data_IF_813421946427
#
_entry.id   IF_813421946427
#
_cell.length_a   1.000
_cell.length_b   1.000
_cell.length_c   1.000
_cell.angle_alpha   90.00
_cell.angle_beta   90.00
_cell.angle_gamma   90.00
#
_symmetry.space_group_name_H-M   'P 1'
#
loop_
_entity.id
_entity.type
_entity.pdbx_description
1 polymer ?
#
# COMPACT_ATOMS: atom_id res chain seq x y z
N UNK A 1 -22.71 14.85 -6.53
CA UNK A 1 -22.00 14.23 -5.08
C UNK A 1 -20.76 13.67 -5.92
N UNK A 2 -20.23 13.40 -7.17
CA UNK A 2 -18.89 12.54 -7.78
C UNK A 2 -18.24 13.98 -7.53
N UNK A 3 -18.65 15.29 -8.17
CA UNK A 3 -17.38 16.36 -8.25
C UNK A 3 -17.40 17.14 -6.87
N UNK A 4 -17.37 16.89 -5.70
CA UNK A 4 -17.52 16.90 -4.42
C UNK A 4 -16.52 16.31 -3.89
N UNK A 5 -16.24 14.69 -4.25
CA UNK A 5 -15.54 14.14 -4.07
C UNK A 5 -14.35 14.31 -4.24
N UNK A 6 -14.22 14.33 -5.87
CA UNK A 6 -13.03 14.42 -6.98
C UNK A 6 -12.09 16.04 -6.24
N UNK A 7 -12.90 16.77 -5.61
CA UNK A 7 -12.27 18.17 -5.39
C UNK A 7 -11.44 18.03 -3.92
N UNK A 8 -12.14 16.78 -3.15
CA UNK A 8 -11.29 16.80 -1.84
C UNK A 8 -10.24 15.84 -1.55
N UNK A 9 -10.47 14.60 -2.58
CA UNK A 9 -9.39 13.62 -3.24
C UNK A 9 -7.98 14.46 -3.31
N UNK A 10 -8.30 15.50 -4.37
CA UNK A 10 -7.47 16.65 -5.04
C UNK A 10 -6.26 16.96 -3.38
N UNK A 11 -7.10 17.48 -2.42
CA UNK A 11 -6.47 18.17 -1.81
C UNK A 11 -5.53 17.12 -0.91
N UNK A 12 -5.96 15.93 -0.75
CA UNK A 12 -5.67 15.18 -0.20
C UNK A 12 -4.54 13.63 -0.51
N UNK A 13 -3.72 14.06 -1.96
CA UNK A 13 -2.98 13.47 -2.47
C UNK A 13 -1.44 13.60 -1.78
N UNK A 14 -1.21 12.52 -1.23
CA UNK A 14 0.45 12.41 -0.69
C UNK A 14 1.15 12.99 -1.63
N UNK A 15 2.45 13.93 -1.01
CA UNK A 15 3.58 14.82 -1.66
C UNK A 15 4.60 13.63 -2.61
N UNK A 16 5.47 14.03 -3.61
CA UNK A 16 6.12 13.09 -3.52
C UNK A 16 7.53 14.31 -3.14
N UNK A 17 8.10 14.09 -2.18
CA UNK A 17 9.24 15.46 -1.55
C UNK A 17 9.89 15.74 -1.97
N UNK A 18 11.20 16.67 -2.07
CA UNK A 18 12.50 17.16 -2.31
C UNK A 18 13.08 15.88 -2.45
N UNK A 19 13.38 15.81 -1.04
CA UNK A 19 14.47 14.66 -0.87
C UNK A 19 13.78 13.55 0.62
N UNK A 20 14.35 12.59 0.64
CA UNK A 20 14.32 11.65 1.54
C UNK A 20 15.92 12.11 2.19
N UNK A 21 15.93 12.41 3.60
CA UNK A 21 17.14 12.03 4.63
C UNK A 21 17.45 11.59 5.30
N UNK A 22 18.55 11.18 5.74
CA UNK A 22 18.88 10.51 6.99
C UNK A 22 19.15 10.70 8.34
N UNK A 23 19.14 10.24 9.48
CA UNK A 23 19.65 11.69 10.55
C UNK A 23 20.67 12.47 10.30
N UNK A 24 21.72 12.07 9.50
CA UNK A 24 22.66 13.05 9.49
C UNK A 24 22.53 13.91 8.23
N UNK A 25 21.30 14.08 7.78
CA UNK A 25 21.10 15.50 6.54
C UNK A 25 21.48 14.59 5.07
N UNK A 26 22.05 13.63 5.37
CA UNK A 26 22.77 12.50 3.98
C UNK A 26 21.60 12.44 3.44
N UNK A 27 21.36 13.24 1.84
CA UNK A 27 20.46 12.72 1.18
C UNK A 27 20.51 10.81 0.95
N UNK A 28 19.26 10.31 1.00
CA UNK A 28 18.78 9.26 0.65
C UNK A 28 18.46 8.74 -0.91
N UNK A 29 17.34 9.61 -0.98
CA UNK A 29 16.57 9.73 -2.74
C UNK A 29 16.12 11.02 -2.21
N UNK A 30 16.16 10.97 -4.09
CA UNK A 30 15.48 12.56 -4.62
C UNK A 30 14.26 12.52 -5.08
N UNK A 31 13.51 13.17 -4.99
CA UNK A 31 12.31 13.79 -6.15
C UNK A 31 12.35 13.03 -7.88
N UNK A 32 13.32 13.34 -8.13
CA UNK A 32 13.52 12.82 -9.58
C UNK A 32 13.81 11.36 -9.52
N UNK A 33 14.70 10.72 -8.62
CA UNK A 33 14.64 9.40 -8.91
C UNK A 33 13.39 8.63 -8.79
N UNK A 34 12.71 9.19 -7.36
CA UNK A 34 11.21 8.43 -7.23
C UNK A 34 10.43 8.60 -8.42
N UNK A 35 10.50 9.85 -9.43
CA UNK A 35 9.51 9.98 -10.56
C UNK A 35 10.11 8.91 -11.58
N UNK A 36 11.76 9.10 -11.66
CA UNK A 36 12.07 8.33 -12.67
C UNK A 36 12.03 6.66 -12.59
N UNK A 37 11.77 6.31 -11.46
CA UNK A 37 11.75 5.11 -10.69
C UNK A 37 9.95 4.75 -11.43
N UNK A 38 9.01 5.64 -11.31
CA UNK A 38 7.66 5.35 -12.02
C UNK A 38 7.75 5.04 -13.44
N UNK A 39 8.33 6.33 -13.88
CA UNK A 39 8.70 5.95 -15.20
C UNK A 39 9.19 4.71 -15.89
N UNK A 40 10.08 3.49 -15.13
CA UNK A 40 10.88 2.86 -15.27
C UNK A 40 9.21 1.76 -15.12
N UNK A 41 8.84 1.81 -13.58
CA UNK A 41 8.04 1.05 -13.68
C UNK A 41 6.32 0.77 -14.86
N UNK A 42 6.01 2.51 -15.47
CA UNK A 42 5.19 2.39 -16.53
C UNK A 42 5.63 1.92 -18.06
N UNK A 43 7.13 2.58 -18.40
CA UNK A 43 7.84 1.73 -19.57
C UNK A 43 7.82 0.19 -19.56
N UNK A 44 8.17 -0.17 -18.63
CA UNK A 44 8.33 -1.77 -18.81
C UNK A 44 6.54 -2.31 -18.57
N UNK A 45 5.85 -1.72 -18.09
CA UNK A 45 4.38 -2.27 -18.49
C UNK A 45 4.43 -3.14 -17.34
N UNK A 46 4.52 -3.16 -15.94
CA UNK A 46 4.83 -3.70 -14.72
C UNK A 46 3.27 -4.05 -14.14
N UNK A 47 2.40 -3.12 -14.41
CA UNK A 47 1.20 -3.07 -13.86
C UNK A 47 0.70 -4.01 -14.75
N UNK A 48 0.88 -5.12 -15.73
CA UNK A 48 -0.03 -6.32 -16.43
C UNK A 48 1.20 -6.84 -16.24
N UNK A 49 2.47 -7.13 -14.89
CA UNK A 49 2.68 -8.42 -14.26
C UNK A 49 2.21 -8.29 -12.96
N UNK A 50 2.73 -7.12 -12.07
CA UNK A 50 1.95 -7.37 -10.67
C UNK A 50 1.36 -5.60 -10.71
N UNK A 51 0.88 -5.13 -8.90
CA UNK A 51 0.31 -4.23 -9.27
C UNK A 51 0.81 -3.14 -8.07
N UNK A 52 -0.07 -2.29 -8.32
CA UNK A 52 1.13 -0.75 -7.11
C UNK A 52 -0.28 -0.43 -7.07
N UNK A 53 0.18 0.13 -5.62
CA UNK A 53 -1.22 0.52 -4.13
C UNK A 53 -2.53 -0.68 -4.46
N UNK A 54 -2.12 -1.62 -4.98
CA UNK A 54 -3.68 -3.09 -4.81
C UNK A 54 -4.66 -2.68 -6.60
N UNK A 55 -3.77 -2.05 -7.50
CA UNK A 55 -3.97 -1.89 -8.98
C UNK A 55 -3.07 -2.17 -9.81
N UNK A 56 -3.63 -3.27 -10.46
CA UNK A 56 -2.62 -3.91 -11.58
C UNK A 56 -3.14 -5.27 -12.02
N UNK A 57 -1.96 -6.31 -12.52
CA UNK A 57 -2.58 -7.72 -12.53
C UNK A 57 -2.09 -8.62 -11.68
N UNK A 58 -2.20 -9.64 -11.40
CA UNK A 58 -2.21 -11.00 -9.58
C UNK A 58 -0.73 -11.74 -10.59
N UNK A 59 0.03 -11.49 -11.78
CA UNK A 59 0.88 -12.55 -12.22
C UNK A 59 2.38 -12.46 -10.76
N UNK A 60 2.89 -11.25 -11.00
CA UNK A 60 3.46 -11.03 -9.62
C UNK A 60 2.93 -10.46 -8.20
N UNK A 61 3.85 -9.79 -7.94
CA UNK A 61 3.48 -9.43 -5.92
C UNK A 61 2.49 -7.91 -6.31
N UNK A 62 2.00 -7.83 -5.53
CA UNK A 62 1.73 -5.95 -5.27
C UNK A 62 3.01 -5.34 -5.17
N UNK A 63 3.56 -4.55 -5.52
CA UNK A 63 5.19 -4.19 -5.58
C UNK A 63 5.15 -2.95 -3.87
N UNK A 64 3.78 -2.48 -3.58
CA UNK A 64 4.10 -1.80 -2.52
C UNK A 64 3.91 -1.89 -1.36
N UNK A 65 2.86 -3.47 -1.34
CA UNK A 65 3.19 -4.08 -0.19
C UNK A 65 4.13 -5.21 -0.13
N UNK A 66 4.94 -5.81 -0.90
CA UNK A 66 6.19 -6.49 -1.09
C UNK A 66 7.11 -5.23 -0.38
N UNK A 67 7.23 -4.28 -0.63
CA UNK A 67 8.23 -3.65 -0.57
C UNK A 67 7.99 -2.47 1.22
N UNK A 68 7.18 -2.89 1.50
CA UNK A 68 6.60 -2.63 2.83
C UNK A 68 6.85 -3.69 3.77
N UNK A 69 7.02 -4.76 2.92
CA UNK A 69 7.38 -5.95 3.57
C UNK A 69 8.49 -6.13 4.25
N UNK A 70 9.34 -5.68 3.09
CA UNK A 70 10.98 -5.81 2.95
C UNK A 70 11.34 -5.20 3.77
N UNK A 71 10.88 -3.98 3.62
CA UNK A 71 11.14 -2.24 4.82
C UNK A 71 11.19 -2.86 6.21
N UNK A 72 9.89 -3.71 6.55
CA UNK A 72 9.42 -4.12 8.04
C UNK A 72 11.37 -5.32 8.66
N UNK A 73 10.89 -6.13 7.30
CA UNK A 73 11.91 -6.67 7.55
C UNK A 73 13.63 -7.03 7.76
N UNK A 74 14.20 -5.87 6.59
CA UNK A 74 15.24 -5.13 6.85
C UNK A 74 15.91 -4.19 7.77
N UNK A 75 14.23 -3.74 8.74
CA UNK A 75 14.68 -2.92 9.96
C UNK A 75 14.85 -3.78 11.32
N UNK A 76 14.08 -4.86 10.80
CA UNK A 76 14.34 -5.99 11.63
C UNK A 76 15.83 -6.50 12.05
N UNK A 77 15.86 -6.87 10.57
CA UNK A 77 17.79 -7.26 10.17
C UNK A 77 18.78 -6.63 10.92
N UNK A 78 18.44 -5.66 10.76
CA UNK A 78 19.14 -3.92 11.28
C UNK A 78 19.37 -4.42 13.08
N UNK A 79 18.48 -4.22 13.23
CA UNK A 79 18.02 -4.30 14.96
C UNK A 79 18.39 -5.62 15.53
N UNK A 80 18.43 -6.49 14.82
CA UNK A 80 19.21 -7.83 15.38
C UNK A 80 20.26 -7.79 15.19
N UNK A 81 21.17 -7.07 14.09
CA UNK A 81 22.29 -7.25 13.96
C UNK A 81 22.88 -6.49 15.18
N UNK A 82 22.47 -5.14 15.39
CA UNK A 82 23.12 -4.14 16.26
C UNK A 82 22.71 -4.81 17.26
N UNK A 83 22.03 -4.89 17.90
CA UNK A 83 21.29 -5.74 19.70
C UNK A 83 22.65 -6.95 19.75
N UNK A 84 22.02 -8.22 18.94
CA UNK A 84 22.45 -9.64 19.12
C UNK A 84 23.29 -9.89 18.11
N UNK A 85 24.08 -9.13 17.44
CA UNK A 85 25.15 -9.97 16.15
C UNK A 85 24.55 -11.39 15.62
N UNK A 86 23.58 -11.27 15.34
CA UNK A 86 22.86 -12.34 14.62
C UNK A 86 21.45 -11.89 13.77
N UNK A 87 21.21 -13.00 12.89
CA UNK A 87 19.86 -12.75 12.20
C UNK A 87 18.68 -12.92 13.08
N UNK A 88 17.55 -11.81 12.51
CA UNK A 88 16.15 -11.52 13.39
C UNK A 88 15.48 -13.17 13.06
N UNK A 89 15.75 -14.35 12.64
CA UNK A 89 15.39 -15.55 12.36
C UNK A 89 15.40 -16.44 13.63
N UNK A 90 16.48 -16.12 13.52
CA UNK A 90 17.89 -17.09 15.13
C UNK A 90 17.57 -16.26 16.40
N UNK A 91 16.80 -15.74 16.70
CA UNK A 91 16.22 -14.83 17.91
C UNK A 91 15.49 -15.63 18.42
N UNK A 92 15.72 -15.26 20.04
CA UNK A 92 14.13 -16.17 20.71
C UNK A 92 13.05 -15.47 20.44
N UNK A 93 11.87 -15.63 20.74
CA UNK A 93 10.20 -15.14 20.29
C UNK A 93 10.37 -13.58 21.33
N UNK A 94 10.56 -13.36 22.64
CA UNK A 94 11.07 -12.51 23.41
C UNK A 94 11.70 -11.45 23.14
N UNK A 95 13.33 -11.62 22.14
CA UNK A 95 14.17 -11.02 21.85
C UNK A 95 13.24 -10.44 20.04
N UNK A 96 12.45 -11.19 19.71
CA UNK A 96 12.02 -11.03 18.62
C UNK A 96 10.81 -9.74 18.43
N UNK A 97 9.96 -9.87 19.67
CA UNK A 97 8.93 -8.98 20.09
C UNK A 97 9.39 -7.79 20.19
N UNK A 98 10.51 -7.70 21.23
CA UNK A 98 11.68 -7.12 21.35
C UNK A 98 11.53 -5.65 20.21
N UNK A 99 12.52 -6.59 18.90
CA UNK A 99 12.79 -5.34 18.10
C UNK A 99 11.52 -5.38 17.27
N UNK A 100 10.23 -6.13 17.16
CA UNK A 100 9.14 -5.71 16.38
C UNK A 100 8.14 -4.77 16.71
N UNK A 101 8.18 -3.93 18.36
CA UNK A 101 7.91 -2.82 18.84
C UNK A 101 8.41 -1.61 18.18
N UNK A 102 9.89 -2.22 18.13
CA UNK A 102 11.00 -0.86 17.53
C UNK A 102 10.68 -0.65 16.27
N UNK A 103 10.16 -2.26 15.32
CA UNK A 103 10.05 -1.66 13.64
C UNK A 103 8.58 -1.05 13.28
N UNK A 104 7.81 -1.17 14.25
CA UNK A 104 6.63 -0.33 14.82
C UNK A 104 6.87 1.32 15.01
N UNK A 105 7.55 0.90 16.08
CA UNK A 105 8.01 2.35 16.38
C UNK A 105 8.88 3.37 15.62
N UNK A 106 9.83 3.07 14.75
CA UNK A 106 10.34 3.75 13.68
C UNK A 106 9.28 3.93 12.23
N UNK A 107 8.25 3.11 12.12
CA UNK A 107 7.23 3.30 11.02
C UNK A 107 6.16 3.93 11.11
N UNK A 108 5.76 4.31 12.97
CA UNK A 108 4.72 5.38 13.17
C UNK A 108 4.93 7.32 12.87
N UNK A 109 4.87 6.97 11.71
CA UNK A 109 5.43 8.46 11.26
C UNK A 109 3.88 9.09 11.38
N UNK A 110 4.23 10.31 11.54
CA UNK A 110 3.15 11.36 10.98
C UNK A 110 3.99 12.22 9.86
N UNK A 111 3.12 12.54 8.41
CA UNK A 111 3.49 13.89 7.65
C UNK A 111 2.72 15.04 8.13
N UNK A 112 4.02 15.87 8.15
CA UNK A 112 3.74 17.45 8.45
C UNK A 112 3.19 18.16 7.41
N UNK A 113 1.82 18.78 7.50
CA UNK A 113 1.75 20.03 6.10
C UNK A 113 2.91 20.57 5.65
N UNK A 114 3.52 20.59 4.52
CA UNK A 114 4.19 21.37 3.63
C UNK A 114 5.73 21.61 4.28
N UNK A 115 6.06 19.74 4.75
CA UNK A 115 7.28 19.14 4.99
C UNK A 115 7.38 18.75 3.21
N UNK A 116 8.87 19.26 3.16
CA UNK A 116 9.85 19.23 1.54
C UNK A 116 10.52 18.14 1.94
N UNK A 117 11.13 17.23 3.07
CA UNK A 117 11.50 16.66 3.07
C UNK A 117 11.27 15.47 3.68
N UNK A 118 11.82 14.20 3.73
CA UNK A 118 11.30 12.87 4.94
C UNK A 118 12.09 12.76 5.29
N UNK A 119 12.46 12.33 6.80
CA UNK A 119 13.45 12.06 7.76
C UNK A 119 13.85 10.52 8.22
N UNK A 120 14.48 10.01 7.43
CA UNK A 120 14.28 8.43 7.86
C UNK A 120 15.15 8.29 9.10
N UNK A 121 14.99 7.19 9.94
CA UNK A 121 16.03 6.65 10.90
C UNK A 121 17.43 6.04 10.00
N UNK A 122 17.99 5.98 11.00
CA UNK A 122 18.92 4.64 10.69
C UNK A 122 18.58 3.37 9.65
N UNK A 123 18.24 2.34 10.73
CA UNK A 123 17.07 1.56 10.41
C UNK A 123 16.45 1.45 9.12
N UNK A 124 16.06 2.61 9.03
CA UNK A 124 15.08 2.79 7.53
C UNK A 124 16.14 3.19 6.42
N UNK A 125 17.10 3.89 6.74
CA UNK A 125 18.17 4.32 5.32
C UNK A 125 18.31 3.01 4.93
N UNK A 126 19.17 1.90 6.22
CA UNK A 126 19.50 0.37 5.76
C UNK A 126 18.66 -0.12 4.80
N UNK A 127 17.57 -0.07 5.45
CA UNK A 127 16.39 -0.74 4.88
C UNK A 127 16.04 0.03 3.45
N UNK A 128 15.98 0.94 3.03
CA UNK A 128 16.23 1.77 1.51
C UNK A 128 16.66 1.16 0.59
N UNK A 129 18.41 1.24 1.27
CA UNK A 129 19.14 0.59 0.44
C UNK A 129 19.75 -0.86 0.09
N UNK A 130 18.68 -1.70 1.13
CA UNK A 130 18.86 -3.17 0.99
C UNK A 130 17.60 -3.38 -0.09
N UNK A 131 16.46 -2.85 0.09
CA UNK A 131 15.23 -2.89 -1.12
C UNK A 131 15.85 -2.55 -2.57
N UNK A 132 16.65 -1.22 -2.49
CA UNK A 132 17.23 -0.87 -3.95
C UNK A 132 18.36 -2.12 -4.37
N UNK A 133 18.64 -2.74 -3.83
CA UNK A 133 19.57 -3.70 -3.97
C UNK A 133 18.94 -5.18 -4.51
N UNK A 134 17.57 -5.22 -3.49
CA UNK A 134 17.51 -6.38 -4.02
C UNK A 134 16.19 -6.34 -5.45
N UNK A 135 15.62 -5.15 -5.45
CA UNK A 135 14.92 -4.68 -6.23
C UNK A 135 16.12 -4.90 -7.93
N UNK A 136 17.22 -4.24 -8.09
CA UNK A 136 18.34 -4.23 -8.96
C UNK A 136 18.12 -5.94 -9.02
N UNK A 137 18.72 -6.65 -8.44
CA UNK A 137 18.57 -8.30 -8.28
C UNK A 137 16.92 -8.88 -9.15
N UNK A 138 15.81 -8.09 -8.48
CA UNK A 138 15.01 -9.23 -8.90
C UNK A 138 14.26 -8.53 -10.20
N UNK A 139 14.41 -7.66 -10.53
CA UNK A 139 14.57 -6.92 -11.93
C UNK A 139 15.05 -6.41 -13.13
N UNK A 140 16.56 -6.24 -12.61
CA UNK A 140 17.26 -6.28 -13.72
C UNK A 140 18.01 -7.66 -13.80
N UNK A 141 18.57 -8.40 -12.92
CA UNK A 141 19.30 -9.80 -13.17
C UNK A 141 17.97 -10.51 -13.50
N UNK A 142 17.27 -10.36 -13.49
CA UNK A 142 15.70 -11.71 -13.20
C UNK A 142 15.63 -12.48 -12.16
N UNK A 143 14.09 -12.69 -12.38
CA UNK A 143 13.90 -13.63 -10.83
C UNK A 143 12.96 -14.74 -11.71
N UNK A 144 13.67 -15.95 -12.44
CA UNK A 144 12.79 -16.97 -12.87
C UNK A 144 11.84 -17.50 -12.12
N UNK A 145 12.00 -17.59 -11.03
CA UNK A 145 10.89 -18.46 -9.51
C UNK A 145 9.51 -17.37 -9.64
N UNK A 146 10.08 -16.00 -9.91
CA UNK A 146 8.97 -14.88 -9.79
C UNK A 146 8.38 -14.54 -11.37
N UNK A 147 8.84 -15.39 -12.04
CA UNK A 147 8.48 -15.06 -13.67
C UNK A 147 8.66 -13.62 -14.48
N UNK A 148 10.02 -13.13 -13.38
CA UNK A 148 10.43 -12.51 -13.93
C UNK A 148 12.00 -12.33 -14.83
N UNK A 149 11.82 -12.57 -16.09
CA UNK A 149 13.06 -12.34 -16.99
C UNK A 149 14.56 -11.18 -16.50
N UNK A 150 15.76 -12.27 -17.14
CA UNK A 150 16.75 -10.83 -17.03
C UNK A 150 16.38 -10.03 -18.30
N UNK A 151 16.60 -8.00 -17.86
CA UNK A 151 16.37 -7.59 -18.28
C UNK A 151 15.11 -7.01 -18.63
N UNK A 152 14.20 -7.25 -17.34
CA UNK A 152 12.90 -6.86 -17.58
C UNK A 152 12.47 -5.31 -17.26
N UNK A 153 13.78 -4.62 -16.21
CA UNK A 153 14.07 -3.51 -16.45
C UNK A 153 15.82 -3.48 -16.98
N UNK A 154 15.41 -2.68 -18.26
CA UNK A 154 17.11 -2.43 -19.06
C UNK A 154 18.60 -1.99 -18.03
N UNK A 155 17.85 -1.71 -17.41
CA UNK A 155 19.39 -1.49 -16.55
C UNK A 155 18.78 -1.43 -14.51
N UNK A 156 20.28 -1.91 -14.17
CA UNK A 156 20.56 -1.86 -12.44
C UNK A 156 19.68 -0.26 -12.03
N UNK A 157 20.49 0.43 -12.76
CA UNK A 157 19.83 2.06 -12.31
C UNK A 157 18.65 2.41 -12.08
N UNK A 158 17.67 2.19 -13.11
CA UNK A 158 16.81 2.00 -13.58
C UNK A 158 15.66 1.22 -12.58
N UNK A 159 16.26 -0.15 -12.40
CA UNK A 159 15.45 -0.93 -11.36
C UNK A 159 15.91 -0.50 -9.67
N UNK A 160 16.82 0.05 -9.92
CA UNK A 160 16.71 0.69 -8.24
C UNK A 160 15.97 1.89 -8.02
N UNK A 161 15.78 3.07 -9.09
CA UNK A 161 14.95 4.11 -9.06
C UNK A 161 13.44 3.27 -8.95
N UNK A 162 12.92 2.18 -9.52
CA UNK A 162 12.13 1.88 -9.64
C UNK A 162 11.74 1.07 -8.01
N UNK A 163 12.85 0.94 -7.21
CA UNK A 163 12.95 0.94 -5.70
C UNK A 163 12.39 1.79 -5.03
N UNK A 164 12.72 2.55 -5.55
CA UNK A 164 12.69 4.58 -5.21
C UNK A 164 11.14 4.66 -4.84
N UNK A 165 10.68 4.34 -6.19
CA UNK A 165 9.03 4.51 -6.17
C UNK A 165 8.07 3.65 -5.58
N UNK A 166 8.82 2.74 -5.63
CA UNK A 166 7.96 1.86 -4.52
C UNK A 166 8.19 2.17 -3.04
N UNK A 167 9.62 2.33 -2.87
CA UNK A 167 9.56 2.13 -1.34
C UNK A 167 8.77 3.67 -1.12
N UNK A 168 8.47 4.90 -1.76
CA UNK A 168 7.77 6.20 -1.22
C UNK A 168 6.24 5.68 -1.36
N UNK A 169 5.75 4.73 -2.49
CA UNK A 169 4.54 3.99 -2.02
C UNK A 169 4.07 3.13 -1.14
N UNK A 170 5.55 2.47 -0.58
CA UNK A 170 5.05 1.68 0.62
C UNK A 170 4.96 2.86 2.14
N UNK A 171 6.02 4.08 1.31
CA UNK A 171 5.50 5.08 2.92
C UNK A 171 4.54 5.66 3.34
N UNK A 172 3.62 6.18 2.21
CA UNK A 172 2.32 6.81 2.18
C UNK A 172 1.62 6.08 2.68
N UNK A 173 1.71 4.31 2.19
CA UNK A 173 0.83 3.19 2.94
C UNK A 173 0.69 2.71 4.57
N UNK A 174 2.25 3.31 5.18
CA UNK A 174 2.38 3.59 6.70
C UNK A 174 2.31 4.32 7.35
N UNK A 175 2.18 6.19 6.90
CA UNK A 175 2.87 7.50 7.13
C UNK A 175 1.29 7.89 7.25
N UNK A 176 0.66 8.04 8.46
CA UNK A 176 -0.59 9.55 8.61
C UNK A 176 -0.42 10.57 7.89
N UNK A 177 -1.64 10.93 7.75
CA UNK A 177 -2.07 12.02 7.13
C UNK A 177 -2.19 13.59 7.93
N UNK A 178 -1.72 14.27 7.50
CA UNK A 178 -2.08 15.44 8.11
C UNK A 178 -3.20 15.86 9.21
N UNK A 179 -3.30 15.39 10.81
CA UNK A 179 -4.24 15.89 11.48
C UNK A 179 -4.96 14.78 11.07
N UNK A 180 -4.58 13.32 11.23
CA UNK A 180 -5.40 12.00 10.80
C UNK A 180 -4.48 11.34 11.98
N UNK A 181 -5.07 9.88 12.49
CA UNK A 181 -4.42 8.75 12.89
C UNK A 181 -4.84 7.52 11.76
N UNK A 182 -4.36 7.92 10.55
CA UNK A 182 -5.12 6.85 9.77
C UNK A 182 -3.73 7.45 8.47
N UNK A 183 -3.29 6.48 7.83
CA UNK A 183 -2.25 6.52 6.41
C UNK A 183 -2.66 7.10 5.26
N UNK A 184 -2.12 8.07 4.52
CA UNK A 184 -3.14 7.87 3.13
C UNK A 184 -3.46 7.13 2.49
N UNK A 185 -3.36 5.67 2.67
CA UNK A 185 -3.98 4.65 2.17
C UNK A 185 -5.31 4.03 2.71
N UNK A 186 -5.38 4.88 4.04
CA UNK A 186 -6.52 3.68 4.85
C UNK A 186 -5.75 2.75 5.77
N UNK A 187 -4.36 2.76 5.84
CA UNK A 187 -4.25 1.45 5.95
C UNK A 187 -4.18 0.02 5.22
N UNK A 188 -4.09 0.30 4.36
CA UNK A 188 -3.43 -0.37 3.22
C UNK A 188 -2.18 -0.19 2.78
N UNK A 189 -0.84 -1.35 2.60
CA UNK A 189 -1.85 -2.97 2.65
C UNK A 189 -1.81 -3.47 4.22
N UNK A 190 -2.66 -4.30 4.56
CA UNK A 190 -2.55 -5.51 5.43
C UNK A 190 -0.81 -5.71 5.93
N UNK A 191 -0.55 -5.22 7.33
CA UNK A 191 1.18 -5.10 7.56
C UNK A 191 0.83 -5.03 9.31
N UNK A 192 0.64 -5.45 9.83
CA UNK A 192 0.79 -5.18 11.24
C UNK A 192 1.84 -4.48 12.15
N UNK A 193 2.79 -5.29 11.48
CA UNK A 193 4.20 -5.05 11.98
C UNK A 193 4.46 -3.66 11.32
N UNK A 194 4.50 -3.22 10.42
CA UNK A 194 4.34 -1.56 9.88
C UNK A 194 3.04 -0.63 10.14
N UNK A 195 1.53 -1.13 12.05
CA UNK A 195 1.03 -0.53 12.14
C UNK A 195 -0.55 -0.76 11.10
N UNK A 196 -0.39 -1.13 10.00
CA UNK A 196 -1.36 -1.12 8.84
C UNK A 196 -2.48 -2.04 9.60
N UNK A 197 -3.61 -1.80 9.97
CA UNK A 197 -4.47 -2.77 10.29
C UNK A 197 -6.11 -1.81 9.79
N UNK A 198 -7.08 -3.06 9.76
CA UNK A 198 -8.31 -1.75 9.29
C UNK A 198 -8.89 -1.07 10.12
N UNK A 199 -8.73 -0.29 9.47
CA UNK A 199 -9.57 0.73 10.24
C UNK A 199 -11.51 0.68 10.97
N UNK A 200 -11.16 1.09 12.20
CA UNK A 200 -12.99 1.27 13.00
C UNK A 200 -14.05 2.13 11.66
N UNK A 201 -13.65 2.88 11.20
CA UNK A 201 -14.20 3.31 9.75
C UNK A 201 -14.66 2.52 8.73
N UNK A 202 -13.35 1.56 8.09
CA UNK A 202 -13.22 0.49 7.30
C UNK A 202 -14.21 -0.39 7.76
N UNK A 203 -14.32 -0.88 8.98
CA UNK A 203 -15.33 -2.03 9.55
C UNK A 203 -16.78 -1.68 9.77
N UNK A 204 -17.26 -0.12 10.09
CA UNK A 204 -18.51 0.26 10.40
C UNK A 204 -19.19 0.60 8.79
N UNK A 205 -18.40 1.20 7.96
CA UNK A 205 -19.05 0.98 6.20
C UNK A 205 -19.22 0.07 5.49
N UNK A 206 -18.57 -1.06 5.82
CA UNK A 206 -18.38 -2.05 5.18
C UNK A 206 -20.01 -3.30 5.74
N UNK A 207 -19.99 -2.71 7.52
CA UNK A 207 -21.61 -3.73 7.72
C UNK A 207 -22.25 -2.31 7.78
N UNK A 208 -22.60 -1.22 7.81
CA UNK A 208 -23.38 -0.74 7.00
C UNK A 208 -23.87 -0.90 5.30
N UNK A 209 -22.62 -1.05 4.35
CA UNK A 209 -23.23 -1.40 3.36
C UNK A 209 -23.92 -2.45 3.10
N UNK A 210 -22.96 -3.90 3.50
CA UNK A 210 -23.83 -5.35 3.84
C UNK A 210 -25.91 -4.92 4.17
N UNK A 211 -25.91 -4.58 5.31
CA UNK A 211 -27.31 -4.08 5.40
C UNK A 211 -27.70 -3.26 4.63
N UNK A 212 -27.45 -2.26 3.74
CA UNK A 212 -27.82 -1.71 2.41
C UNK A 212 -28.25 -2.71 1.67
N UNK A 213 -27.62 -3.56 1.66
CA UNK A 213 -27.24 -4.20 0.34
C UNK A 213 -28.43 -5.18 0.21
N UNK A 214 -28.24 -5.84 1.39
CA UNK A 214 -29.25 -7.28 1.67
C UNK A 214 -31.07 -6.22 1.66
N UNK A 215 -31.16 -4.95 2.58
CA UNK A 215 -32.20 -4.35 2.77
C UNK A 215 -32.74 -3.66 1.27
N UNK A 216 -31.92 -3.27 0.50
CA UNK A 216 -32.72 -3.15 -1.25
C UNK A 216 -32.88 -4.14 -1.55
N UNK A 217 -32.10 -5.33 -1.59
CA UNK A 217 -32.32 -6.62 -2.55
C UNK A 217 -33.99 -7.29 -1.84
N UNK A 218 -34.34 -6.93 -0.26
CA UNK A 218 -35.51 -7.33 0.35
C UNK A 218 -36.88 -6.49 -0.45
N UNK A 219 -36.40 -5.25 -0.24
CA UNK A 219 -37.17 -4.42 -0.84
C UNK A 219 -37.98 -4.32 -2.24
N UNK A 220 -36.75 -4.48 -2.63
CA UNK A 220 -36.82 -4.74 -4.86
C UNK A 220 -37.60 -6.23 -4.78
N UNK A 221 -37.31 -7.54 -4.09
CA UNK A 221 -38.38 -8.60 -3.99
C UNK A 221 -39.69 -8.40 -3.71
N UNK A 222 -39.68 -7.57 -2.48
CA UNK A 222 -40.95 -7.21 -1.83
C UNK A 222 -42.15 -5.92 -2.86
N UNK A 223 -41.35 -5.34 -3.60
CA UNK A 223 -41.86 -4.75 -4.74
C UNK A 223 -42.59 -5.07 -6.20
N UNK A 224 -41.27 -6.36 -6.34
CA UNK A 224 -41.62 -7.20 -7.70
C UNK A 224 -42.97 -8.30 -7.23
N UNK A 225 -42.99 -8.32 -6.14
CA UNK A 225 -44.22 -9.43 -5.95
C UNK A 225 -45.63 -8.91 -5.52
N UNK A 226 -45.57 -7.38 -4.88
CA UNK A 226 -46.41 -6.74 -5.14
C UNK A 226 -47.37 -6.19 -6.43
N UNK A 227 -46.10 -5.68 -7.52
CA UNK A 227 -46.64 -5.34 -8.56
C UNK A 227 -47.16 -6.83 -9.82
N UNK A 228 -46.85 -7.79 -9.24
CA UNK A 228 -46.90 -9.13 -9.87
C UNK A 228 -48.36 -9.60 -9.24
N UNK A 229 -48.46 -9.79 -8.49
CA UNK A 229 -49.99 -9.60 -7.70
C UNK A 229 -51.05 -8.98 -8.28
N UNK A 230 -50.71 -7.37 -8.35
CA UNK A 230 -51.86 -6.35 -8.88
C UNK A 230 -52.20 -6.78 -10.08
N UNK A 231 -50.84 -6.98 -11.05
CA UNK A 231 -51.36 -7.32 -12.97
C UNK A 231 -52.42 -8.61 -13.12
N UNK A 232 -51.78 -9.70 -11.93
CA UNK A 232 -52.67 -10.59 -12.07
C UNK A 232 -54.27 -10.35 -11.62
N UNK A 233 -54.35 -9.87 -10.36
CA UNK A 233 -55.83 -9.29 -10.16
C UNK A 233 -56.50 -8.20 -11.36
N UNK A 234 -55.64 -7.63 -12.22
CA UNK A 234 -56.16 -6.35 -13.19
C UNK A 234 -56.48 -8.14 -14.23
N UNK A 235 -55.73 -8.47 -14.29
CA UNK A 235 -56.38 -9.42 -15.54
C UNK A 235 -57.40 -10.33 -15.30
N UNK A 236 -57.31 -11.00 -14.08
CA UNK A 236 -59.07 -11.27 -13.97
C UNK A 236 -59.82 -10.73 -14.09
N UNK A 237 -59.64 -9.50 -13.20
CA UNK A 237 -61.07 -8.62 -13.78
C UNK A 237 -61.52 -8.09 -15.32
N UNK A 238 -60.01 -7.98 -16.14
CA UNK A 238 -60.80 -7.68 -17.28
C UNK A 238 -61.11 -8.72 -18.25
N UNK A 239 -61.05 -10.13 -17.56
CA UNK A 239 -61.48 -11.36 -18.35
C UNK A 239 -63.27 -11.86 -18.27
N UNK A 240 -63.51 -11.38 -16.63
CA UNK A 240 -64.55 -11.39 -15.81
C UNK A 240 -65.83 -10.61 -16.49
N UNK A 241 -65.69 -9.29 -17.08
CA UNK A 241 -66.66 -8.38 -17.86
C UNK A 241 -66.71 -9.01 -19.56
#
# INVERSE_FOLDING_TARGET
MLGGGALYSAQQVPPIPQEVIGPDGETVATQSQVQDGKVAFQQNSLMNHGSILGNGAYYGVDYTADTLDLKVEHVREYYAQERHETAYTDLKPAEQGGIDRLVEDDLDEQFTEGAETIEYSAPEVYAHEQVRDEYAQRYHEGSLERGVPADFIGSEEEARQFADFALWTAWISHTDRPRSDTSFTNEWPYNPDAGNTPTGATMIWSVISMVLLVGAVGVGVFMAHGTAAHELAVSIRNTTD
#
